data_IF_045063752293
#
_entry.id   IF_045063752293
#
_cell.length_a   1.000
_cell.length_b   1.000
_cell.length_c   1.000
_cell.angle_alpha   90.00
_cell.angle_beta   90.00
_cell.angle_gamma   90.00
#
_symmetry.space_group_name_H-M   'P 1'
#
loop_
_entity.id
_entity.type
_entity.pdbx_description
1 polymer ?
#
# COMPACT_ATOMS: atom_id res chain seq x y z
N UNK A 1 -18.16 17.86 33.40
CA UNK A 1 -18.61 17.18 32.37
C UNK A 1 -18.26 18.42 31.00
N UNK A 2 -18.84 19.46 31.32
CA UNK A 2 -18.20 19.96 29.74
C UNK A 2 -16.94 20.37 29.50
N UNK A 3 -15.63 20.47 30.31
CA UNK A 3 -14.88 21.09 30.37
C UNK A 3 -13.84 19.68 29.81
N UNK A 4 -14.53 18.22 29.82
CA UNK A 4 -13.82 16.92 29.47
C UNK A 4 -14.65 16.45 28.29
N UNK A 5 -15.39 17.19 27.99
CA UNK A 5 -16.51 16.88 26.77
C UNK A 5 -15.66 17.83 25.21
N UNK A 6 -15.09 18.72 26.02
CA UNK A 6 -14.51 19.87 24.99
C UNK A 6 -13.30 19.73 24.75
N UNK A 7 -12.23 19.00 25.81
CA UNK A 7 -11.31 18.52 25.28
C UNK A 7 -10.93 16.93 25.02
N UNK A 8 -12.17 16.25 24.88
CA UNK A 8 -12.37 15.22 24.18
C UNK A 8 -12.31 15.67 22.61
N UNK A 9 -13.36 16.31 22.28
CA UNK A 9 -13.41 16.91 21.01
C UNK A 9 -12.16 17.16 20.29
N UNK A 10 -11.60 18.40 21.27
CA UNK A 10 -9.92 18.78 20.90
C UNK A 10 -9.20 17.84 20.46
N UNK A 11 -9.03 16.67 20.94
CA UNK A 11 -8.09 15.53 20.82
C UNK A 11 -8.28 14.48 19.68
N UNK A 12 -10.22 14.59 19.29
CA UNK A 12 -10.52 13.88 18.48
C UNK A 12 -10.13 14.77 17.04
N UNK A 13 -10.47 16.00 17.35
CA UNK A 13 -10.10 16.64 15.89
C UNK A 13 -8.46 16.77 15.83
N UNK A 14 -7.51 17.09 16.57
CA UNK A 14 -6.15 17.02 16.54
C UNK A 14 -5.53 15.03 15.77
N UNK A 15 -6.45 14.41 16.29
CA UNK A 15 -6.28 13.03 15.47
C UNK A 15 -6.44 12.80 14.28
N UNK A 16 -7.42 13.15 14.08
CA UNK A 16 -7.72 13.64 12.22
C UNK A 16 -6.85 14.21 11.70
N UNK A 17 -6.95 15.28 11.87
CA UNK A 17 -5.66 16.69 11.53
C UNK A 17 -4.53 16.37 11.38
N UNK A 18 -4.16 16.33 12.19
CA UNK A 18 -2.45 15.86 12.18
C UNK A 18 -1.74 14.44 11.37
N UNK A 19 -1.26 14.56 10.48
CA UNK A 19 -0.92 13.68 9.75
C UNK A 19 1.02 12.87 10.39
N UNK A 20 1.25 11.87 9.90
CA UNK A 20 2.05 11.18 10.33
C UNK A 20 2.74 10.50 9.54
N UNK A 21 4.10 10.17 9.92
CA UNK A 21 4.96 9.50 8.96
C UNK A 21 4.79 7.99 8.78
N UNK A 22 3.75 7.26 8.58
CA UNK A 22 3.59 5.93 8.36
C UNK A 22 2.55 6.18 6.86
N UNK A 23 2.93 4.61 6.19
CA UNK A 23 1.86 3.70 5.07
C UNK A 23 0.87 2.78 5.42
N UNK A 24 0.20 2.46 4.65
CA UNK A 24 -0.11 0.92 4.58
C UNK A 24 0.13 0.34 3.49
N UNK A 25 0.03 -0.89 3.91
CA UNK A 25 0.62 -2.06 3.31
C UNK A 25 -1.04 -2.97 3.15
N UNK A 26 -1.50 -3.57 1.98
CA UNK A 26 -2.39 -5.05 2.34
C UNK A 26 -2.10 -5.24 1.35
N UNK A 27 -2.98 -6.34 1.01
CA UNK A 27 -2.87 -7.61 -0.13
C UNK A 27 -3.42 -7.05 -1.35
N UNK A 28 -2.76 -7.53 -2.37
CA UNK A 28 -3.16 -6.86 -3.91
C UNK A 28 -3.47 -8.26 -4.78
N UNK A 29 -4.11 -8.11 -5.85
CA UNK A 29 -4.57 -9.06 -6.41
C UNK A 29 -3.78 -10.03 -6.91
N UNK A 30 -3.57 -11.67 -7.29
CA UNK A 30 -3.29 -12.39 -7.81
C UNK A 30 -2.82 -12.37 -9.23
N UNK A 31 -1.75 -12.12 -9.88
CA UNK A 31 -1.46 -12.12 -11.25
C UNK A 31 -1.59 -13.88 -11.37
N UNK A 32 -1.85 -14.05 -12.79
CA UNK A 32 -1.19 -14.96 -13.37
C UNK A 32 -0.28 -15.15 -14.39
N UNK A 33 1.19 -15.35 -13.83
CA UNK A 33 2.24 -14.65 -14.87
C UNK A 33 2.43 -15.58 -15.99
N UNK A 34 1.68 -16.72 -15.92
CA UNK A 34 1.88 -17.51 -17.59
C UNK A 34 0.30 -16.62 -18.94
N UNK A 35 -0.30 -16.16 -18.32
CA UNK A 35 -1.03 -15.26 -18.89
C UNK A 35 -1.03 -13.90 -19.34
N UNK A 36 -2.23 -12.95 -19.69
CA UNK A 36 -2.02 -11.94 -19.81
C UNK A 36 -2.25 -10.80 -18.49
N UNK A 37 -1.92 -9.56 -18.44
CA UNK A 37 -2.70 -8.82 -17.52
C UNK A 37 -2.62 -7.35 -18.12
N UNK A 38 -4.10 -6.76 -18.31
CA UNK A 38 -4.08 -5.75 -18.82
C UNK A 38 -4.00 -5.73 -20.44
N UNK A 39 -4.10 -6.89 -20.99
CA UNK A 39 -4.09 -7.48 -22.26
C UNK A 39 -2.41 -7.45 -22.67
N UNK A 40 -1.38 -6.89 -21.61
CA UNK A 40 0.47 -7.72 -22.03
C UNK A 40 0.62 -8.87 -21.52
N UNK A 41 1.35 -9.51 -22.02
CA UNK A 41 2.18 -10.70 -21.54
C UNK A 41 2.30 -10.39 -20.24
N UNK A 42 2.26 -10.97 -18.64
CA UNK A 42 2.95 -11.02 -17.46
C UNK A 42 4.36 -11.39 -17.30
N UNK A 43 4.75 -12.01 -17.82
CA UNK A 43 6.65 -12.30 -18.53
C UNK A 43 6.35 -12.53 -19.99
N UNK A 44 7.61 -11.96 -20.13
CA UNK A 44 8.52 -11.78 -21.46
C UNK A 44 9.90 -12.52 -21.12
N UNK A 45 10.18 -13.51 -22.04
CA UNK A 45 11.63 -14.25 -21.69
C UNK A 45 12.39 -14.10 -23.22
N UNK A 46 13.03 -13.45 -23.62
CA UNK A 46 14.46 -13.02 -24.61
C UNK A 46 15.63 -14.20 -24.42
N UNK A 47 15.93 -14.30 -25.70
CA UNK A 47 17.08 -14.90 -25.84
C UNK A 47 17.64 -16.74 -25.36
N UNK A 48 16.38 -16.76 -24.89
CA UNK A 48 16.13 -18.86 -24.83
C UNK A 48 14.76 -19.16 -25.47
N UNK A 49 14.72 -20.66 -25.44
CA UNK A 49 13.57 -21.59 -25.87
C UNK A 49 12.86 -21.85 -24.90
N UNK A 50 11.61 -21.26 -24.50
CA UNK A 50 10.59 -21.13 -23.74
C UNK A 50 9.71 -22.38 -24.57
N UNK A 51 8.62 -23.24 -23.91
CA UNK A 51 7.80 -24.27 -23.95
C UNK A 51 6.09 -23.79 -23.64
N UNK A 52 5.36 -24.33 -24.02
CA UNK A 52 3.64 -24.28 -23.41
C UNK A 52 4.06 -24.76 -22.79
N UNK A 53 3.01 -23.68 -21.70
CA UNK A 53 2.84 -24.05 -20.18
C UNK A 53 1.02 -24.13 -19.94
N UNK A 54 0.38 -24.59 -19.18
CA UNK A 54 -0.68 -24.47 -19.10
C UNK A 54 -1.12 -24.50 -17.62
N UNK A 55 -2.43 -23.89 -17.60
CA UNK A 55 -2.84 -23.57 -15.78
C UNK A 55 -2.13 -22.23 -15.03
N UNK A 56 -2.04 -22.41 -13.93
CA UNK A 56 -1.98 -20.99 -13.26
C UNK A 56 -0.65 -20.85 -12.39
N UNK A 57 0.43 -20.33 -13.08
CA UNK A 57 1.46 -19.41 -12.38
C UNK A 57 1.10 -17.86 -11.44
N UNK A 58 0.31 -18.39 -10.25
CA UNK A 58 0.05 -17.27 -9.84
C UNK A 58 1.28 -16.44 -9.06
N UNK A 59 1.41 -14.80 -9.06
CA UNK A 59 2.25 -13.70 -8.26
C UNK A 59 1.46 -13.28 -7.40
N UNK A 60 1.31 -13.02 -6.22
CA UNK A 60 0.71 -12.23 -5.33
C UNK A 60 1.69 -11.57 -5.23
N UNK A 61 0.49 -10.17 -5.43
CA UNK A 61 0.90 -8.83 -5.13
C UNK A 61 1.07 -8.10 -3.74
N UNK A 62 1.26 -7.17 -3.59
CA UNK A 62 1.18 -5.88 -2.30
C UNK A 62 0.66 -4.64 -2.93
N UNK A 63 -0.41 -4.32 -2.51
CA UNK A 63 -0.87 -2.45 -2.41
C UNK A 63 -0.19 -2.22 -1.21
N UNK A 64 0.40 -1.12 -1.95
CA UNK A 64 0.54 0.61 -0.82
C UNK A 64 0.10 1.49 -1.20
N UNK A 65 0.43 2.49 0.05
CA UNK A 65 -0.66 3.81 -0.09
C UNK A 65 0.76 4.60 -1.02
N UNK A 66 -0.23 5.63 -1.94
CA UNK A 66 0.79 6.27 -2.72
C UNK A 66 2.32 7.26 -1.71
N UNK A 67 3.03 7.54 -2.38
CA UNK A 67 4.11 8.52 -2.11
C UNK A 67 3.31 9.98 -1.08
N UNK A 68 2.43 10.70 -1.88
CA UNK A 68 2.30 11.82 -1.35
C UNK A 68 1.03 11.23 -0.41
N UNK A 69 0.47 10.56 0.06
CA UNK A 69 -0.37 10.29 0.59
C UNK A 69 -0.02 10.31 1.68
N UNK A 70 -0.52 10.57 3.06
CA UNK A 70 -0.29 11.25 4.38
C UNK A 70 -1.30 10.70 5.71
N UNK A 71 -1.05 9.37 6.07
CA UNK A 71 -1.98 9.03 6.84
C UNK A 71 -2.22 9.97 8.30
N UNK A 72 -3.27 10.08 9.01
CA UNK A 72 -4.10 10.41 9.90
C UNK A 72 -3.45 9.42 10.96
N UNK A 73 -3.58 10.23 12.46
CA UNK A 73 -3.64 8.72 13.66
C UNK A 73 -4.76 8.45 13.61
N UNK A 74 -6.18 8.11 13.16
CA UNK A 74 -6.84 7.78 13.62
C UNK A 74 -6.63 6.65 12.11
N UNK A 75 -6.60 6.70 11.06
CA UNK A 75 -6.42 5.91 10.29
C UNK A 75 -4.95 4.84 10.69
N UNK A 76 -4.31 5.31 11.15
CA UNK A 76 -2.68 5.00 11.18
C UNK A 76 -3.19 3.70 12.70
N UNK A 77 -4.02 4.00 13.73
CA UNK A 77 -4.88 3.20 14.49
C UNK A 77 -5.89 1.68 13.68
N UNK A 78 -6.25 2.52 12.87
CA UNK A 78 -7.77 1.46 12.04
C UNK A 78 -6.58 0.20 11.57
N UNK A 79 -5.82 1.20 10.67
CA UNK A 79 -4.95 0.09 10.03
C UNK A 79 -4.24 -0.81 10.89
N UNK A 80 -3.69 -0.32 11.89
CA UNK A 80 -3.39 -1.53 12.72
C UNK A 80 -4.04 -2.21 13.59
N UNK A 81 -5.31 -2.50 13.18
CA UNK A 81 -5.87 -3.04 14.04
C UNK A 81 -7.03 -4.45 13.04
N UNK A 82 -6.80 -3.68 11.33
CA UNK A 82 -7.10 -4.58 10.52
C UNK A 82 -6.33 -5.79 10.21
N UNK A 83 -6.71 -7.12 9.74
CA UNK A 83 -5.94 -7.82 9.98
C UNK A 83 -5.62 -8.67 8.84
N UNK A 84 -5.66 -7.39 7.64
CA UNK A 84 -5.50 -7.40 6.17
C UNK A 84 -4.24 -6.28 5.97
N UNK A 85 -4.24 -5.68 6.72
CA UNK A 85 -3.39 -4.28 6.56
C UNK A 85 -1.99 -4.31 7.45
N UNK A 86 -1.20 -3.62 6.81
CA UNK A 86 0.07 -3.37 7.62
C UNK A 86 0.60 -1.81 7.89
N UNK A 87 0.58 -1.59 9.39
CA UNK A 87 1.33 -0.17 8.85
C UNK A 87 2.68 -0.14 8.84
N UNK A 88 3.72 0.49 8.36
CA UNK A 88 4.95 1.15 8.14
C UNK A 88 5.05 2.59 8.00
N UNK A 89 6.41 2.37 8.51
CA UNK A 89 7.25 3.92 7.98
C UNK A 89 7.23 4.44 6.89
N UNK A 90 6.33 5.14 6.61
CA UNK A 90 6.92 6.08 4.88
C UNK A 90 8.46 6.12 4.40
N UNK A 91 9.02 6.03 5.28
CA UNK A 91 10.65 5.84 4.36
C UNK A 91 11.25 4.58 4.07
N UNK A 92 10.56 3.28 5.11
CA UNK A 92 10.79 2.08 4.38
C UNK A 92 10.05 1.67 2.67
N UNK A 93 9.13 2.40 2.00
CA UNK A 93 8.38 2.06 1.02
C UNK A 93 9.54 3.46 0.23
N UNK A 94 9.18 4.92 0.76
CA UNK A 94 10.24 5.88 0.03
C UNK A 94 11.29 6.50 0.41
N UNK A 95 12.51 5.99 0.34
CA UNK A 95 13.27 6.18 0.97
C UNK A 95 14.21 7.69 0.15
N UNK A 96 14.46 8.74 0.61
CA UNK A 96 14.90 9.94 0.29
C UNK A 96 14.05 10.69 0.11
N UNK A 97 12.44 10.40 0.29
CA UNK A 97 11.32 11.40 -0.06
C UNK A 97 11.10 11.42 -1.61
N UNK A 98 11.45 10.31 -2.49
CA UNK A 98 10.99 9.69 -4.10
C UNK A 98 9.80 9.93 -4.27
N UNK A 99 9.43 10.88 -4.81
CA UNK A 99 7.95 10.82 -5.67
C UNK A 99 7.25 9.49 -6.43
N UNK A 100 6.16 9.35 -6.12
CA UNK A 100 5.50 7.88 -6.88
C UNK A 100 5.99 8.09 -8.94
N UNK A 101 6.14 8.67 -9.04
CA UNK A 101 6.69 8.86 -10.40
C UNK A 101 7.75 8.18 -10.63
N UNK A 102 8.88 8.57 -9.31
CA UNK A 102 10.31 7.62 -9.66
C UNK A 102 10.18 6.31 -9.15
N UNK A 103 9.12 5.88 -8.64
CA UNK A 103 9.25 4.45 -7.35
C UNK A 103 8.05 3.89 -8.74
N UNK A 104 7.61 4.30 -9.64
CA UNK A 104 7.04 3.41 -10.97
C UNK A 104 8.18 3.52 -12.01
N UNK A 105 8.61 2.87 -11.94
CA UNK A 105 9.64 2.35 -13.10
C UNK A 105 9.77 1.09 -13.34
#
# INVERSE_FOLDING_TARGET
MLASALVLIALLCAGVLIKVPYSEMSPGPTVNTLGDARGEPVLQISGRKTYPASGHLNMTTVRVTGADYRMNIAEAVYGWLAHDSVVVPHDTLYPNGKTEEQSTQ
#
